data_IF_266300681355
#
_entry.id   IF_266300681355
#
_cell.length_a   1.000
_cell.length_b   1.000
_cell.length_c   1.000
_cell.angle_alpha   90.00
_cell.angle_beta   90.00
_cell.angle_gamma   90.00
#
_symmetry.space_group_name_H-M   'P 1'
#
loop_
_entity.id
_entity.type
_entity.pdbx_description
1 polymer ?
#
# COMPACT_ATOMS: atom_id res chain seq x y z
N UNK A 1 49.94 -48.36 -17.33
CA UNK A 1 49.30 -49.50 -17.26
C UNK A 1 47.54 -49.77 -16.96
N UNK A 2 46.97 -49.47 -17.92
CA UNK A 2 45.95 -50.56 -18.28
C UNK A 2 45.06 -51.10 -17.56
N UNK A 3 43.40 -50.72 -17.16
CA UNK A 3 42.93 -51.28 -17.95
C UNK A 3 41.62 -50.89 -18.19
N UNK A 4 41.32 -50.89 -19.62
CA UNK A 4 39.72 -50.76 -20.36
C UNK A 4 39.10 -51.38 -20.61
N UNK A 5 37.92 -51.27 -20.23
CA UNK A 5 36.70 -52.28 -20.64
C UNK A 5 36.47 -54.01 -20.47
N UNK A 6 35.18 -54.05 -19.90
CA UNK A 6 34.22 -54.26 -20.30
C UNK A 6 32.82 -55.16 -20.13
N UNK A 7 32.10 -54.60 -19.54
CA UNK A 7 31.00 -55.91 -19.95
C UNK A 7 29.77 -55.25 -20.44
N UNK A 8 29.19 -56.25 -21.07
CA UNK A 8 28.17 -56.09 -22.00
C UNK A 8 26.47 -56.49 -21.30
N UNK A 9 26.25 -55.25 -21.95
CA UNK A 9 24.24 -55.18 -22.02
C UNK A 9 23.86 -56.44 -21.46
N UNK A 10 22.47 -56.40 -20.84
CA UNK A 10 21.00 -55.81 -21.71
C UNK A 10 19.84 -55.53 -21.35
N UNK A 11 18.97 -55.25 -21.91
CA UNK A 11 17.42 -55.21 -21.53
C UNK A 11 16.64 -54.00 -21.65
N UNK A 12 16.32 -53.98 -22.59
CA UNK A 12 14.90 -53.17 -22.96
C UNK A 12 14.00 -53.37 -22.13
N UNK A 13 13.20 -52.21 -21.44
CA UNK A 13 11.88 -52.41 -20.65
C UNK A 13 11.14 -50.95 -20.78
N UNK A 14 10.04 -51.41 -21.75
CA UNK A 14 8.98 -50.37 -22.26
C UNK A 14 7.99 -49.91 -20.92
N UNK A 15 8.38 -48.70 -20.33
CA UNK A 15 7.52 -48.33 -19.57
C UNK A 15 6.09 -47.22 -19.46
N UNK A 16 4.80 -47.72 -19.79
CA UNK A 16 4.31 -46.98 -19.96
C UNK A 16 4.02 -45.25 -20.29
N UNK A 17 3.22 -44.25 -20.57
CA UNK A 17 3.34 -43.02 -20.57
C UNK A 17 2.32 -42.34 -19.12
N UNK A 18 3.12 -42.45 -17.65
CA UNK A 18 1.94 -41.88 -16.45
C UNK A 18 1.24 -40.54 -17.19
N UNK A 19 0.00 -40.58 -17.01
CA UNK A 19 -0.40 -39.10 -17.30
C UNK A 19 -0.62 -38.91 -15.69
N UNK A 20 0.15 -38.25 -15.31
CA UNK A 20 0.36 -37.24 -13.83
C UNK A 20 -0.99 -36.12 -14.57
N UNK A 21 -1.98 -36.18 -14.12
CA UNK A 21 -3.45 -35.21 -14.25
C UNK A 21 -2.69 -34.72 -12.85
N UNK A 22 -2.02 -32.84 -13.30
CA UNK A 22 -1.95 -32.22 -12.27
C UNK A 22 -3.57 -31.15 -12.16
N UNK A 23 -3.70 -31.53 -11.05
CA UNK A 23 -5.25 -30.32 -10.85
C UNK A 23 -4.19 -29.17 -9.93
N UNK A 24 -4.31 -28.08 -10.99
CA UNK A 24 -3.77 -27.03 -10.45
C UNK A 24 -5.19 -26.21 -9.54
N UNK A 25 -4.39 -26.54 -8.47
CA UNK A 25 -5.42 -25.52 -7.61
C UNK A 25 -5.75 -24.30 -7.76
N UNK A 26 -6.20 -23.11 -8.45
CA UNK A 26 -6.13 -21.65 -8.86
C UNK A 26 -6.54 -21.20 -6.97
N UNK A 27 -5.82 -20.95 -6.88
CA UNK A 27 -5.84 -19.71 -5.25
C UNK A 27 -6.38 -18.74 -5.79
N UNK A 28 -7.59 -18.53 -4.94
CA UNK A 28 -7.86 -16.55 -5.37
C UNK A 28 -6.88 -15.69 -4.90
N UNK A 29 -6.22 -15.33 -6.21
CA UNK A 29 -5.66 -14.12 -5.84
C UNK A 29 -6.33 -12.27 -5.78
N UNK A 30 -6.04 -12.77 -4.32
CA UNK A 30 -6.35 -11.35 -3.50
C UNK A 30 -6.25 -10.04 -4.16
N UNK A 31 -7.68 -9.60 -4.41
CA UNK A 31 -7.36 -8.09 -4.82
C UNK A 31 -6.68 -6.94 -4.40
N UNK A 32 -5.68 -6.70 -4.76
CA UNK A 32 -4.78 -5.54 -3.97
C UNK A 32 -5.08 -4.49 -5.21
N UNK A 33 -5.39 -3.33 -4.66
CA UNK A 33 -5.62 -2.55 -5.55
C UNK A 33 -4.59 -0.82 -5.28
N UNK A 34 -3.61 -0.65 -5.91
CA UNK A 34 -2.51 0.42 -5.54
C UNK A 34 -2.98 1.87 -6.63
N UNK A 35 -3.10 2.62 -6.06
CA UNK A 35 -3.32 4.32 -6.89
C UNK A 35 -2.41 4.78 -6.45
N UNK A 36 -1.96 5.73 -7.34
CA UNK A 36 -0.75 7.03 -7.51
C UNK A 36 -1.42 8.01 -7.48
N UNK A 37 -1.52 8.81 -6.65
CA UNK A 37 -2.28 10.43 -6.26
C UNK A 37 -1.28 10.85 -6.99
N UNK A 38 -1.17 11.77 -7.67
CA UNK A 38 -0.49 13.38 -8.35
C UNK A 38 -1.43 14.34 -7.65
N UNK A 39 -0.46 15.29 -6.76
CA UNK A 39 -1.06 16.65 -6.44
C UNK A 39 -0.14 17.53 -5.24
N UNK A 40 -0.23 18.03 -4.82
CA UNK A 40 0.13 18.57 -3.37
C UNK A 40 0.24 18.26 -1.95
N UNK A 41 1.50 18.09 -1.48
CA UNK A 41 1.66 17.32 -0.22
C UNK A 41 2.13 18.96 0.60
N UNK A 42 0.85 19.34 1.27
CA UNK A 42 0.86 20.60 1.75
C UNK A 42 0.91 20.05 3.47
N UNK A 43 1.16 19.00 3.81
CA UNK A 43 1.90 19.19 5.68
C UNK A 43 2.21 17.47 5.14
N UNK A 44 3.24 17.33 6.42
CA UNK A 44 4.12 16.05 6.25
C UNK A 44 4.65 15.96 8.05
N UNK A 45 3.91 15.27 8.90
CA UNK A 45 4.44 15.43 10.21
C UNK A 45 4.89 13.90 10.63
N UNK A 46 6.29 13.51 11.21
CA UNK A 46 6.71 12.03 11.49
C UNK A 46 7.20 12.39 13.02
N UNK A 47 6.48 12.12 13.81
CA UNK A 47 6.96 12.03 15.81
C UNK A 47 6.72 13.40 15.70
N UNK A 48 6.40 14.27 15.23
CA UNK A 48 6.33 15.52 15.70
C UNK A 48 7.19 16.33 14.75
N UNK A 49 7.99 15.79 13.74
CA UNK A 49 8.87 16.43 13.03
C UNK A 49 8.53 16.53 12.18
N UNK A 50 8.11 18.17 11.61
CA UNK A 50 8.07 18.46 10.51
C UNK A 50 8.78 18.66 9.58
N UNK A 51 8.16 18.23 8.14
CA UNK A 51 9.38 17.52 6.96
C UNK A 51 8.49 17.70 5.58
N UNK A 52 7.55 18.58 5.76
CA UNK A 52 6.72 19.31 4.93
C UNK A 52 7.33 19.53 3.50
N UNK A 53 8.46 20.51 3.97
CA UNK A 53 9.22 20.88 2.79
C UNK A 53 10.08 19.75 1.67
N UNK A 54 10.03 18.84 2.60
CA UNK A 54 11.27 17.42 1.52
C UNK A 54 10.09 16.50 1.22
N UNK A 55 8.28 16.87 1.45
CA UNK A 55 7.12 15.88 0.88
C UNK A 55 7.40 16.10 -0.47
N UNK A 56 7.17 14.72 -0.74
CA UNK A 56 6.57 14.54 -2.43
C UNK A 56 5.56 15.17 -2.70
N UNK A 57 5.35 15.21 -4.39
CA UNK A 57 3.82 15.80 -4.87
C UNK A 57 2.83 14.36 -5.36
N UNK A 58 3.30 13.23 -4.60
CA UNK A 58 3.13 12.11 -5.02
C UNK A 58 2.43 11.38 -3.99
N UNK A 59 1.15 10.75 -3.80
CA UNK A 59 0.73 10.03 -2.38
C UNK A 59 0.08 8.53 -2.80
N UNK A 60 0.46 7.47 -2.45
CA UNK A 60 -0.37 6.22 -2.88
C UNK A 60 -0.97 5.94 -1.68
N UNK A 61 -1.87 5.42 -2.46
CA UNK A 61 -3.53 4.63 -1.64
C UNK A 61 -3.58 3.56 -2.08
N UNK A 62 -3.46 2.46 -0.93
CA UNK A 62 -3.22 0.69 -1.18
C UNK A 62 -4.61 0.67 -0.44
N UNK A 63 -5.31 -0.31 -1.11
CA UNK A 63 -6.12 -1.23 -0.54
C UNK A 63 -5.81 -2.59 -0.53
N UNK A 64 -6.14 -3.30 0.38
CA UNK A 64 -5.82 -4.96 0.32
C UNK A 64 -6.54 -5.24 1.47
N UNK A 65 -7.37 -6.24 0.86
CA UNK A 65 -8.23 -6.94 1.83
C UNK A 65 -9.39 -6.28 2.41
N UNK A 66 -8.90 -5.83 3.79
CA UNK A 66 -9.95 -4.84 4.64
C UNK A 66 -9.19 -3.71 5.40
N UNK A 67 -8.04 -3.76 4.60
CA UNK A 67 -6.87 -2.53 4.90
C UNK A 67 -6.69 -1.48 3.94
N UNK A 68 -7.15 -0.04 4.08
CA UNK A 68 -6.67 0.86 3.12
C UNK A 68 -4.91 1.41 3.78
N UNK A 69 -4.02 1.85 2.91
CA UNK A 69 -3.09 2.88 3.57
C UNK A 69 -2.76 3.81 2.75
N UNK A 70 -2.16 4.93 3.36
CA UNK A 70 -2.12 6.20 2.49
C UNK A 70 -0.66 6.57 3.40
N UNK A 71 0.15 6.56 1.53
CA UNK A 71 1.68 6.34 1.88
C UNK A 71 2.22 7.63 1.59
N UNK A 72 3.05 8.39 2.17
CA UNK A 72 3.54 9.52 2.02
C UNK A 72 5.07 9.00 2.09
N UNK A 73 5.57 10.26 1.12
CA UNK A 73 7.15 10.30 0.77
C UNK A 73 7.48 11.13 0.49
N UNK A 74 9.12 11.46 1.44
CA UNK A 74 9.75 12.13 1.30
C UNK A 74 11.10 12.32 0.42
N UNK A 75 11.77 13.39 0.00
CA UNK A 75 13.04 14.09 -1.35
C UNK A 75 14.11 12.94 -0.37
N UNK A 76 14.57 12.74 1.04
CA UNK A 76 15.48 12.78 2.05
C UNK A 76 15.25 11.34 2.51
N UNK A 77 14.51 10.45 1.63
CA UNK A 77 14.41 9.11 1.69
C UNK A 77 13.45 8.63 3.23
N UNK A 78 12.71 9.41 3.86
CA UNK A 78 11.67 9.41 4.71
C UNK A 78 10.03 8.99 4.24
N UNK A 79 9.76 8.57 5.06
CA UNK A 79 8.29 7.90 4.28
C UNK A 79 7.19 7.86 5.63
N UNK A 80 5.94 7.67 5.19
CA UNK A 80 4.99 7.57 6.60
C UNK A 80 3.69 7.10 5.79
N UNK A 81 3.44 5.92 6.18
CA UNK A 81 1.85 5.47 5.79
C UNK A 81 1.33 5.56 7.27
N UNK A 82 -0.27 5.63 7.00
CA UNK A 82 -1.21 5.51 7.78
C UNK A 82 -1.98 4.31 6.88
N UNK A 83 -2.06 3.45 8.23
CA UNK A 83 -3.43 2.27 7.79
C UNK A 83 -4.11 2.06 8.82
N UNK A 84 -5.55 1.53 8.23
CA UNK A 84 -6.54 0.85 9.42
C UNK A 84 -7.73 0.32 8.22
N UNK A 85 -8.73 -0.35 9.12
CA UNK A 85 -9.49 -1.04 8.12
C UNK A 85 -10.32 -0.58 7.24
N UNK A 86 -10.17 -0.72 6.11
CA UNK A 86 -10.57 -0.37 4.44
C UNK A 86 -12.09 -0.42 4.24
N UNK A 87 -13.09 -1.36 5.04
CA UNK A 87 -14.39 -1.26 5.02
C UNK A 87 -14.88 -0.46 5.62
N UNK A 88 -14.36 -0.02 6.25
CA UNK A 88 -15.72 1.42 7.60
C UNK A 88 -15.01 3.05 7.02
N UNK A 89 -15.54 3.26 5.71
CA UNK A 89 -15.57 4.49 5.69
C UNK A 89 -16.87 5.18 6.21
N UNK A 90 -16.79 5.33 7.53
CA UNK A 90 -17.75 6.14 8.47
C UNK A 90 -18.38 7.32 7.71
N UNK A 91 -19.28 7.41 7.13
CA UNK A 91 -19.85 8.50 6.23
C UNK A 91 -21.67 8.55 7.05
N UNK A 92 -21.55 9.79 7.83
CA UNK A 92 -22.67 10.23 8.36
C UNK A 92 -23.13 11.32 7.24
N UNK A 93 -24.30 11.58 7.69
CA UNK A 93 -25.58 12.60 6.35
C UNK A 93 -24.54 14.01 7.21
N UNK A 94 -23.90 14.25 7.82
CA UNK A 94 -23.44 15.40 8.48
C UNK A 94 -21.58 15.52 8.37
N UNK A 95 -21.11 14.08 8.30
CA UNK A 95 -19.57 14.20 8.37
C UNK A 95 -19.15 14.17 7.18
N UNK A 96 -17.74 14.58 7.19
CA UNK A 96 -16.57 14.23 6.07
C UNK A 96 -16.39 12.60 6.04
N UNK A 97 -16.27 11.70 4.79
CA UNK A 97 -16.25 10.50 5.34
C UNK A 97 -14.90 10.36 6.04
N UNK A 98 -15.10 9.17 7.15
CA UNK A 98 -13.83 9.38 7.80
C UNK A 98 -13.37 7.84 7.66
N UNK A 99 -12.12 8.01 7.54
CA UNK A 99 -11.34 6.53 7.84
C UNK A 99 -10.36 5.96 8.82
N UNK A 100 -10.52 5.13 9.91
CA UNK A 100 -10.25 5.19 11.03
C UNK A 100 -8.63 4.42 10.86
N UNK A 101 -7.85 5.02 11.90
CA UNK A 101 -6.49 4.91 11.63
C UNK A 101 -5.63 3.39 13.03
N UNK A 102 -5.20 2.99 12.81
CA UNK A 102 -5.24 1.84 13.91
C UNK A 102 -3.09 1.77 13.71
N UNK A 103 -2.86 1.89 12.67
CA UNK A 103 -1.20 1.90 12.78
C UNK A 103 -0.50 2.63 11.79
N UNK A 104 0.50 3.33 12.18
CA UNK A 104 1.04 4.00 11.67
C UNK A 104 2.62 3.64 11.36
N UNK A 105 3.42 3.80 10.22
CA UNK A 105 4.48 2.95 9.60
C UNK A 105 5.35 4.17 9.40
N UNK A 106 6.43 4.88 9.97
CA UNK A 106 7.57 5.57 9.81
C UNK A 106 8.49 4.68 9.04
N UNK A 107 9.08 5.33 8.02
CA UNK A 107 9.93 4.56 7.14
C UNK A 107 11.52 5.65 7.11
N UNK A 108 12.28 5.07 6.93
CA UNK A 108 13.77 5.72 6.30
C UNK A 108 14.45 4.64 5.31
N UNK A 109 14.96 5.40 3.95
CA UNK A 109 16.10 4.58 3.30
C UNK A 109 17.15 4.97 3.76
N UNK A 110 17.86 3.91 3.71
CA UNK A 110 19.57 3.86 3.85
C UNK A 110 20.33 3.63 3.01
N UNK A 111 21.77 3.34 2.94
CA UNK A 111 22.31 2.69 2.28
C UNK A 111 22.26 0.69 2.33
N UNK A 112 21.66 0.71 3.79
CA UNK A 112 21.54 -0.65 4.01
C UNK A 112 19.78 -1.46 3.63
N UNK A 113 19.50 -0.37 3.16
CA UNK A 113 17.90 -0.69 2.13
C UNK A 113 16.53 0.85 3.42
N UNK A 114 15.24 -0.12 3.04
CA UNK A 114 14.34 0.55 3.94
C UNK A 114 14.13 0.28 5.36
N UNK A 115 14.54 0.84 6.79
CA UNK A 115 14.29 0.30 7.76
C UNK A 115 12.41 0.93 7.83
N UNK A 116 11.76 0.27 8.72
CA UNK A 116 10.30 0.10 9.13
C UNK A 116 10.16 0.47 10.65
N UNK A 117 9.37 1.29 10.77
CA UNK A 117 8.77 1.29 12.16
C UNK A 117 7.04 1.47 12.62
N UNK A 118 6.95 0.45 12.64
CA UNK A 118 5.21 0.39 12.65
C UNK A 118 5.04 0.49 14.13
N UNK A 119 3.99 1.32 14.34
CA UNK A 119 3.36 1.79 16.01
C UNK A 119 2.08 1.48 15.61
N UNK A 120 2.00 0.82 16.82
CA UNK A 120 0.14 1.18 17.09
C UNK A 120 -0.26 2.43 17.33
N UNK A 121 -1.35 3.09 16.85
CA UNK A 121 -1.78 4.30 16.66
C UNK A 121 -3.39 4.61 16.94
N UNK A 122 -3.95 5.82 17.37
CA UNK A 122 -5.38 6.16 17.10
C UNK A 122 -5.42 7.61 16.65
N UNK A 123 -5.92 7.20 15.67
CA UNK A 123 -6.56 8.22 14.61
C UNK A 123 -7.55 8.56 13.27
N UNK A 124 -7.63 9.04 12.02
CA UNK A 124 -8.08 9.40 11.05
C UNK A 124 -7.66 9.25 9.94
N UNK A 125 -8.22 9.33 8.91
CA UNK A 125 -8.25 10.15 7.71
C UNK A 125 -9.02 10.35 7.71
N UNK A 126 -9.28 11.64 7.26
CA UNK A 126 -10.60 12.97 6.71
C UNK A 126 -10.52 12.79 5.09
N UNK A 127 -11.59 13.06 4.60
CA UNK A 127 -11.67 13.30 3.19
C UNK A 127 -12.67 14.51 2.51
N UNK A 128 -11.97 15.77 2.37
CA UNK A 128 -12.51 17.08 2.00
C UNK A 128 -12.76 17.96 0.52
N UNK A 129 -13.45 18.61 0.06
CA UNK A 129 -13.22 19.49 -0.79
C UNK A 129 -12.83 21.04 -0.70
N UNK A 130 -11.52 21.05 -1.09
CA UNK A 130 -11.09 22.83 -0.48
C UNK A 130 -11.36 23.20 -1.39
N UNK A 131 -11.38 22.86 -2.85
CA UNK A 131 -12.07 23.72 -3.81
C UNK A 131 -12.77 22.88 -4.84
N UNK A 132 -13.22 23.68 -5.99
CA UNK A 132 -13.50 22.70 -7.03
C UNK A 132 -12.87 22.05 -7.73
N UNK A 133 -13.40 20.51 -7.95
CA UNK A 133 -12.35 19.84 -8.80
C UNK A 133 -11.26 19.24 -7.44
N UNK A 134 -10.84 19.74 -6.45
CA UNK A 134 -10.07 19.09 -5.61
C UNK A 134 -10.66 18.14 -4.67
N UNK A 135 -9.71 17.12 -3.70
CA UNK A 135 -9.97 16.48 -2.94
C UNK A 135 -8.23 16.51 -1.95
N UNK A 136 -8.72 16.95 -1.04
CA UNK A 136 -8.10 16.72 0.41
C UNK A 136 -8.22 15.95 1.04
N UNK A 137 -6.79 14.67 1.33
CA UNK A 137 -6.82 13.94 2.28
C UNK A 137 -6.17 14.43 3.55
N UNK A 138 -6.57 14.56 4.75
CA UNK A 138 -6.11 14.64 5.86
C UNK A 138 -6.03 13.51 6.84
N UNK A 139 -4.90 12.82 7.34
CA UNK A 139 -4.56 12.02 8.47
C UNK A 139 -3.80 12.53 9.61
N UNK A 140 -4.60 12.04 10.54
CA UNK A 140 -3.63 12.52 11.89
C UNK A 140 -3.59 11.49 12.91
N UNK A 141 -2.70 11.13 13.36
CA UNK A 141 -3.22 9.73 14.63
C UNK A 141 -1.96 10.32 15.79
N UNK A 142 -2.35 9.63 16.83
CA UNK A 142 -1.15 9.28 17.98
C UNK A 142 -0.62 7.94 18.09
N UNK A 143 0.99 7.92 18.48
CA UNK A 143 0.93 7.01 18.68
C UNK A 143 2.34 6.95 19.24
N UNK A 144 2.81 5.94 20.27
CA UNK A 144 4.07 5.62 21.32
C UNK A 144 4.79 6.84 21.29
N UNK A 145 5.59 7.30 19.97
CA UNK A 145 6.19 8.17 19.47
C UNK A 145 6.08 9.84 19.53
N UNK A 146 4.88 10.24 19.64
CA UNK A 146 4.13 11.28 19.25
C UNK A 146 3.35 11.51 18.51
N UNK A 147 3.33 12.92 17.32
CA UNK A 147 1.75 12.99 16.80
C UNK A 147 2.24 12.71 15.12
N UNK A 148 1.64 12.09 14.39
CA UNK A 148 1.84 11.84 12.90
C UNK A 148 0.70 12.23 12.30
N UNK A 149 1.33 13.27 11.32
CA UNK A 149 -0.22 14.09 10.31
C UNK A 149 0.26 14.36 9.24
N UNK A 150 -0.52 14.05 8.01
CA UNK A 150 -0.23 14.66 6.49
C UNK A 150 -1.29 14.91 6.08
N UNK A 151 -1.34 15.78 5.24
CA UNK A 151 -2.04 16.18 4.22
C UNK A 151 -1.97 16.82 2.84
N UNK A 152 -2.42 15.98 1.88
CA UNK A 152 -2.30 15.48 0.21
C UNK A 152 -3.19 16.15 -0.45
N UNK A 153 -3.18 17.36 -1.27
CA UNK A 153 -4.53 17.70 -1.99
C UNK A 153 -4.23 16.86 -3.63
N UNK A 154 -5.05 16.15 -4.36
CA UNK A 154 -4.96 15.46 -5.27
C UNK A 154 -6.28 16.17 -6.55
N UNK A 155 -6.80 16.21 -7.69
CA UNK A 155 -7.83 16.14 -8.38
C UNK A 155 -8.70 14.99 -8.42
N UNK A 156 -9.82 16.03 -7.77
CA UNK A 156 -11.21 14.85 -7.74
C UNK A 156 -11.51 13.94 -9.02
N UNK A 157 -11.17 12.67 -8.68
CA UNK A 157 -11.55 12.04 -10.18
C UNK A 157 -13.41 12.09 -10.45
N UNK A 158 -13.53 12.84 -11.39
CA UNK A 158 -14.75 13.24 -11.95
C UNK A 158 -15.68 11.63 -11.85
N UNK A 159 -16.76 12.57 -11.26
CA UNK A 159 -17.66 10.98 -10.87
C UNK A 159 -17.88 10.61 -12.47
N UNK A 160 -18.48 9.32 -12.74
CA UNK A 160 -18.76 8.97 -14.16
C UNK A 160 -20.35 9.73 -14.08
N UNK A 161 -20.17 10.66 -15.41
CA UNK A 161 -21.57 11.48 -15.42
C UNK A 161 -22.18 10.16 -15.73
N UNK A 162 -23.90 10.33 -14.39
CA UNK A 162 -24.75 9.34 -14.79
C UNK A 162 -25.47 9.74 -16.06
N UNK A 163 -25.82 8.86 -17.01
CA UNK A 163 -26.89 9.74 -18.52
C UNK A 163 -27.91 10.27 -18.06
N UNK A 164 -28.69 11.71 -18.31
CA UNK A 164 -29.37 12.40 -17.97
C UNK A 164 -30.72 11.75 -18.73
N UNK A 165 -31.78 11.45 -17.88
CA UNK A 165 -32.72 11.07 -18.31
C UNK A 165 -33.51 11.72 -19.93
#
# INVERSE_FOLDING_TARGET
MTTRSSFLRPATRSSLPGLCLALAMAVPASAQTAIKLEGSCEKLIIAGLDITQNCKDTMMNTVSRNRASFDFSAWDGRGLSFSGSGAQQERTEETDALQPINLVVPSETTSEGVVRGPLVAVGSCSFSTPSEGKTAITCEANAAKGRYEARFVTDAKAPPTAPKP
#
